data_IF_716302288822
#
_entry.id   IF_716302288822
#
_cell.length_a   1.000
_cell.length_b   1.000
_cell.length_c   1.000
_cell.angle_alpha   90.00
_cell.angle_beta   90.00
_cell.angle_gamma   90.00
#
_symmetry.space_group_name_H-M   'P 1'
#
loop_
_entity.id
_entity.type
_entity.pdbx_description
1 polymer ?
#
# COMPACT_ATOMS: atom_id res chain seq x y z
N UNK A 1 37.32 -4.02 28.95
CA UNK A 1 36.30 -3.51 28.97
C UNK A 1 36.02 -3.32 27.70
N UNK A 2 35.65 -4.49 26.76
CA UNK A 2 35.45 -4.09 25.14
C UNK A 2 34.07 -4.13 24.83
N UNK A 3 34.33 -2.61 24.20
CA UNK A 3 32.39 -2.45 24.28
C UNK A 3 32.37 -2.75 22.60
N UNK A 4 31.47 -4.49 22.58
CA UNK A 4 31.16 -4.89 21.26
C UNK A 4 30.03 -3.48 20.94
N UNK A 5 30.03 -2.92 20.34
CA UNK A 5 29.54 -1.39 19.48
C UNK A 5 29.07 -3.10 17.79
N UNK A 6 28.21 -3.70 18.45
CA UNK A 6 26.95 -4.16 17.26
C UNK A 6 27.05 -3.21 16.10
N UNK A 7 26.80 -4.23 14.65
CA UNK A 7 27.22 -3.42 13.89
C UNK A 7 25.66 -2.27 13.17
N UNK A 8 25.71 -1.61 13.70
CA UNK A 8 24.03 -0.65 13.37
C UNK A 8 23.56 -0.57 12.34
N UNK A 9 23.80 -1.12 10.87
CA UNK A 9 23.65 -1.51 9.75
C UNK A 9 23.03 -3.00 9.84
N UNK A 10 23.16 -4.02 11.14
CA UNK A 10 22.18 -4.74 10.76
C UNK A 10 21.19 -4.65 12.35
N UNK A 11 21.03 -4.13 12.91
CA UNK A 11 19.80 -3.69 13.74
C UNK A 11 19.28 -2.64 12.91
N UNK A 12 19.37 -1.98 11.54
CA UNK A 12 18.62 -1.25 10.68
C UNK A 12 18.23 -1.76 9.38
N UNK A 13 18.70 -2.94 9.53
CA UNK A 13 17.88 -3.94 8.49
C UNK A 13 17.16 -4.94 8.95
N UNK A 14 17.18 -5.31 10.52
CA UNK A 14 16.38 -6.21 10.83
C UNK A 14 15.30 -5.30 11.05
N UNK A 15 15.31 -4.11 11.75
CA UNK A 15 14.24 -3.25 11.58
C UNK A 15 13.12 -3.04 10.75
N UNK A 16 14.06 -2.98 9.34
CA UNK A 16 13.68 -2.45 7.86
C UNK A 16 12.65 -3.90 7.42
N UNK A 17 13.54 -4.77 7.68
CA UNK A 17 12.14 -6.17 7.26
C UNK A 17 11.21 -6.55 8.14
N UNK A 18 11.52 -5.95 9.51
CA UNK A 18 10.22 -6.16 10.64
C UNK A 18 9.35 -4.92 10.10
N UNK A 19 9.44 -3.79 9.72
CA UNK A 19 8.59 -2.47 9.33
C UNK A 19 7.94 -3.23 8.02
N UNK A 20 8.65 -3.77 7.38
CA UNK A 20 8.18 -4.44 5.81
C UNK A 20 6.96 -5.35 5.74
N UNK A 21 7.63 -6.70 6.79
CA UNK A 21 6.68 -7.61 6.90
C UNK A 21 5.49 -6.75 8.08
N UNK A 22 5.41 -5.76 8.62
CA UNK A 22 4.29 -5.80 9.17
C UNK A 22 3.55 -4.59 8.38
N UNK A 23 4.05 -4.30 7.72
CA UNK A 23 3.47 -3.65 6.59
C UNK A 23 2.45 -4.47 5.62
N UNK A 24 3.34 -5.53 5.33
CA UNK A 24 2.86 -6.62 4.34
C UNK A 24 2.04 -7.48 4.86
N UNK A 25 1.64 -7.24 6.16
CA UNK A 25 0.58 -8.17 7.07
C UNK A 25 -0.57 -7.09 7.06
N UNK A 26 0.01 -6.21 7.46
CA UNK A 26 -1.76 -5.25 7.42
C UNK A 26 -2.12 -5.57 6.14
N UNK A 27 -1.19 -5.01 4.84
CA UNK A 27 -2.11 -4.94 3.56
C UNK A 27 -2.92 -6.42 3.32
N UNK A 28 -2.08 -7.42 3.44
CA UNK A 28 -3.34 -8.87 3.78
C UNK A 28 -4.85 -8.77 4.16
N UNK A 29 -4.45 -8.14 5.52
CA UNK A 29 -5.36 -8.53 6.41
C UNK A 29 -6.28 -7.13 5.60
N UNK A 30 -6.53 -6.19 5.15
CA UNK A 30 -6.88 -5.28 5.18
C UNK A 30 -7.70 -6.00 3.52
N UNK A 31 -6.65 -5.96 2.68
CA UNK A 31 -7.40 -6.89 1.52
C UNK A 31 -8.11 -8.11 1.83
N UNK A 32 -8.09 -9.30 2.43
CA UNK A 32 -9.01 -10.25 2.79
C UNK A 32 -10.23 -9.50 3.33
N UNK A 33 -10.12 -8.72 4.07
CA UNK A 33 -11.44 -8.26 4.73
C UNK A 33 -12.69 -7.39 4.08
N UNK A 34 -11.89 -6.79 3.21
CA UNK A 34 -12.58 -5.88 2.12
C UNK A 34 -13.24 -6.79 1.10
N UNK A 35 -12.30 -8.01 0.84
CA UNK A 35 -12.92 -8.84 0.03
C UNK A 35 -13.70 -9.75 0.23
N UNK A 36 -13.63 -10.16 1.18
CA UNK A 36 -14.48 -11.23 2.45
C UNK A 36 -15.92 -10.65 2.91
N UNK A 37 -15.99 -8.72 3.01
CA UNK A 37 -16.83 -8.50 4.10
C UNK A 37 -17.61 -7.44 2.48
N UNK A 38 -17.23 -6.71 1.28
CA UNK A 38 -17.85 -5.82 0.34
C UNK A 38 -17.86 -6.47 -0.82
N UNK A 39 -16.67 -7.54 -0.93
CA UNK A 39 -16.22 -8.21 -2.46
C UNK A 39 -15.23 -7.07 -3.27
N UNK A 40 -15.03 -5.65 -2.69
CA UNK A 40 -13.77 -5.46 -3.09
C UNK A 40 -12.53 -5.15 -2.71
N UNK A 41 -11.36 -5.07 -3.69
CA UNK A 41 -10.09 -5.15 -3.67
C UNK A 41 -9.80 -4.02 -2.67
N UNK A 42 -8.26 -4.08 -2.38
CA UNK A 42 -7.76 -2.92 -1.31
C UNK A 42 -7.34 -1.62 -2.57
N UNK A 43 -6.93 -2.01 -3.80
CA UNK A 43 -6.86 -1.27 -4.66
C UNK A 43 -7.85 -0.59 -5.03
N UNK A 44 -9.03 -1.00 -5.13
CA UNK A 44 -10.63 -0.66 -5.95
C UNK A 44 -11.19 0.37 -4.92
N UNK A 45 -10.71 -0.15 -3.36
CA UNK A 45 -11.18 0.48 -2.29
C UNK A 45 -10.68 2.03 -2.06
N UNK A 46 -8.59 1.94 -2.19
CA UNK A 46 -8.35 3.15 -2.24
C UNK A 46 -8.86 4.02 -3.89
N UNK A 47 -8.73 3.79 -4.50
CA UNK A 47 -9.34 4.34 -5.69
C UNK A 47 -10.63 4.96 -5.45
N UNK A 48 -12.06 4.45 -5.22
CA UNK A 48 -12.82 5.26 -4.42
C UNK A 48 -12.63 5.87 -3.61
N UNK A 49 -11.79 6.36 -2.60
CA UNK A 49 -11.62 6.92 -1.60
C UNK A 49 -10.87 7.97 -2.29
N UNK A 50 -9.98 7.66 -3.21
CA UNK A 50 -8.91 9.26 -4.06
C UNK A 50 -10.59 9.67 -4.68
N UNK A 51 -11.12 8.74 -5.13
CA UNK A 51 -12.24 9.58 -6.09
C UNK A 51 -13.15 10.70 -4.80
N UNK A 52 -13.45 10.10 -4.16
CA UNK A 52 -14.44 10.46 -3.55
C UNK A 52 -13.65 11.91 -2.55
N UNK A 53 -12.49 12.15 -2.69
CA UNK A 53 -12.08 13.36 -1.88
C UNK A 53 -11.80 14.20 -3.11
N UNK A 54 -11.81 13.62 -4.21
CA UNK A 54 -11.52 14.70 -5.81
C UNK A 54 -12.70 15.85 -5.57
N UNK A 55 -12.55 17.26 -6.15
CA UNK A 55 -13.87 17.99 -5.65
C UNK A 55 -15.11 17.72 -6.49
N UNK A 56 -14.74 16.93 -7.76
CA UNK A 56 -15.57 16.69 -9.13
C UNK A 56 -15.88 15.17 -9.11
N UNK A 57 -15.48 14.52 -7.88
CA UNK A 57 -15.33 12.99 -8.32
C UNK A 57 -14.46 12.16 -9.34
N UNK A 58 -13.66 12.70 -9.44
CA UNK A 58 -12.86 12.49 -10.74
C UNK A 58 -11.59 12.66 -10.51
N UNK A 59 -10.85 11.81 -10.85
CA UNK A 59 -9.15 11.83 -11.12
C UNK A 59 -8.42 11.59 -11.89
N UNK A 60 -7.13 12.01 -12.33
CA UNK A 60 -6.94 11.78 -13.12
C UNK A 60 -5.65 10.50 -13.09
N UNK A 61 -5.57 9.59 -14.14
CA UNK A 61 -5.25 8.23 -13.96
C UNK A 61 -3.85 8.06 -13.56
N UNK A 62 -2.88 9.60 -13.50
CA UNK A 62 -1.63 9.58 -13.29
C UNK A 62 -1.78 9.89 -11.13
N UNK A 63 -2.73 10.55 -11.27
CA UNK A 63 -3.05 11.11 -9.38
C UNK A 63 -2.96 9.97 -8.41
N UNK A 64 -4.18 9.45 -9.86
CA UNK A 64 -4.42 7.98 -8.74
C UNK A 64 -3.57 6.89 -9.04
N UNK A 65 -2.38 6.74 -9.81
CA UNK A 65 -1.35 5.99 -9.49
C UNK A 65 -0.88 6.12 -8.38
N UNK A 66 0.07 7.43 -8.44
CA UNK A 66 0.62 7.83 -7.51
C UNK A 66 0.09 7.84 -6.27
N UNK A 67 -1.34 7.58 -6.21
CA UNK A 67 -2.07 7.70 -4.62
C UNK A 67 -2.31 6.09 -3.95
N UNK A 68 -2.67 5.29 -5.10
CA UNK A 68 -2.96 3.52 -4.78
C UNK A 68 -1.29 3.10 -4.67
N UNK A 69 0.32 3.44 -5.41
CA UNK A 69 1.25 3.31 -5.12
C UNK A 69 1.65 2.16 -5.98
N UNK A 70 0.67 2.00 -7.37
CA UNK A 70 0.52 1.44 -8.11
C UNK A 70 1.57 1.92 -9.88
N UNK A 71 1.79 1.34 -10.54
CA UNK A 71 2.69 1.20 -11.58
C UNK A 71 1.33 1.51 -12.93
N UNK A 72 1.42 2.44 -13.55
CA UNK A 72 0.52 2.67 -14.38
C UNK A 72 -0.28 1.99 -15.21
N UNK A 73 0.53 0.97 -15.63
CA UNK A 73 -0.57 -0.76 -15.99
C UNK A 73 -1.38 -1.02 -15.72
N UNK A 74 -1.26 -1.09 -13.92
CA UNK A 74 -2.07 -1.70 -13.02
C UNK A 74 -3.25 -0.91 -12.79
N UNK A 75 -3.06 0.24 -12.95
CA UNK A 75 -3.99 1.49 -12.43
C UNK A 75 -5.09 1.25 -13.47
N UNK A 76 -4.40 0.92 -15.29
CA UNK A 76 -5.46 1.12 -16.13
C UNK A 76 -6.16 -0.26 -16.15
N UNK A 77 -5.49 -1.78 -15.71
CA UNK A 77 -6.54 -2.76 -15.12
C UNK A 77 -7.74 -2.58 -14.22
N UNK A 78 -6.98 -1.72 -13.68
CA UNK A 78 -8.34 -1.25 -11.86
C UNK A 78 -9.16 -0.63 -12.54
N UNK A 79 -9.19 0.18 -13.24
CA UNK A 79 -10.21 0.92 -13.90
C UNK A 79 -11.03 0.69 -15.10
N UNK A 80 -10.53 -0.22 -15.69
CA UNK A 80 -11.11 -1.17 -16.38
C UNK A 80 -11.71 -2.11 -16.59
N UNK A 81 -11.78 -2.81 -14.85
CA UNK A 81 -12.84 -3.64 -14.56
C UNK A 81 -13.85 -3.02 -13.84
#
# INVERSE_FOLDING_TARGET
>A
MTIHKQPRAASDQTMWEAVLGLHAFVERQLAHTLQRRYGVGLSEYRALEALTQAENGECRMQELADHIGLGQSSVTRLVGR
#
